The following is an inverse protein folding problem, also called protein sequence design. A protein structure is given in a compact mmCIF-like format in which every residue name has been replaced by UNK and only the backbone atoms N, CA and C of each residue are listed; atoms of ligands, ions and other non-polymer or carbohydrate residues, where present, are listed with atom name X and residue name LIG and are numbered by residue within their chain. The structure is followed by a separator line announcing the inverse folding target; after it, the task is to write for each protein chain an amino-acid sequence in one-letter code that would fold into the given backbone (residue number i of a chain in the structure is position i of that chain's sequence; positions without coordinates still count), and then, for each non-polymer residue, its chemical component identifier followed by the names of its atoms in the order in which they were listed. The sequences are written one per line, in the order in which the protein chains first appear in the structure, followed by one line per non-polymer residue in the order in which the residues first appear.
data_IF_023677285385
#
_entry.id   IF_023677285385
#
_cell.length_a   1.000
_cell.length_b   1.000
_cell.length_c   1.000
_cell.angle_alpha   90.00
_cell.angle_beta   90.00
_cell.angle_gamma   90.00
#
_symmetry.space_group_name_H-M   'P 1'
#
loop_
_entity.id
_entity.type
_entity.pdbx_description
1 polymer ?
#
# COMPACT_ATOMS: atom_id res chain seq x y z
N UNK A 1 -7.70 -15.77 12.33
CA UNK A 1 -7.94 -14.57 11.93
C UNK A 1 -7.61 -14.86 10.31
N UNK A 2 -9.12 -14.42 9.68
CA UNK A 2 -8.86 -14.29 7.89
C UNK A 2 -8.47 -13.03 7.66
N UNK A 3 -6.93 -13.19 6.77
CA UNK A 3 -6.29 -12.00 6.13
C UNK A 3 -7.07 -11.66 4.90
N UNK A 4 -7.68 -10.43 4.52
CA UNK A 4 -8.29 -9.95 3.41
C UNK A 4 -7.14 -9.35 2.69
N UNK A 5 -7.44 -9.95 1.25
CA UNK A 5 -6.85 -10.23 0.47
C UNK A 5 -7.60 -9.05 -0.85
N UNK A 6 -7.20 -7.92 -1.15
CA UNK A 6 -7.85 -7.12 -2.30
C UNK A 6 -6.83 -6.59 -3.33
N UNK A 7 -7.29 -6.33 -4.74
CA UNK A 7 -6.63 -6.41 -6.01
C UNK A 7 -7.04 -4.20 -5.69
N UNK A 8 -6.11 -3.99 -6.43
CA UNK A 8 -5.65 -2.70 -6.69
C UNK A 8 -7.12 -1.67 -6.60
N UNK A 9 -8.51 -2.02 -7.39
CA UNK A 9 -9.56 -1.61 -7.79
C UNK A 9 -10.27 -1.73 -6.13
N UNK A 10 -10.07 -3.01 -5.28
CA UNK A 10 -10.95 -3.13 -4.18
C UNK A 10 -9.86 -2.46 -2.96
N UNK A 11 -9.15 -2.06 -3.02
CA UNK A 11 -8.09 -1.36 -2.37
C UNK A 11 -8.75 0.60 -2.35
N UNK A 12 -8.51 0.22 -3.79
CA UNK A 12 -8.87 1.99 -4.21
C UNK A 12 -10.18 2.23 -3.36
N UNK A 13 -11.22 1.66 -3.69
CA UNK A 13 -12.49 2.02 -3.50
C UNK A 13 -12.45 1.87 -1.49
N UNK A 14 -11.41 0.94 -1.39
CA UNK A 14 -11.66 0.89 0.32
C UNK A 14 -10.91 2.21 0.79
N UNK A 15 -9.99 2.64 0.66
CA UNK A 15 -8.84 3.92 0.98
C UNK A 15 -9.70 5.13 0.22
N UNK A 16 -10.92 4.71 -0.75
CA UNK A 16 -10.87 6.04 -1.29
C UNK A 16 -9.88 7.02 -2.14
N UNK A 17 -8.97 6.11 -2.68
CA UNK A 17 -8.15 6.65 -3.28
C UNK A 17 -7.93 6.02 -5.07
N UNK A 18 -7.64 6.46 -6.32
CA UNK A 18 -7.67 6.00 -7.64
C UNK A 18 -6.69 4.79 -8.21
N UNK A 19 -7.10 3.92 -8.23
CA UNK A 19 -5.97 2.45 -8.60
C UNK A 19 -4.85 3.27 -9.28
N UNK A 20 -4.77 4.16 -9.53
CA UNK A 20 -3.24 4.75 -10.71
C UNK A 20 -2.47 5.32 -9.07
N UNK A 21 -2.97 5.99 -8.64
CA UNK A 21 -2.44 6.67 -7.83
C UNK A 21 -1.69 5.77 -6.84
N UNK A 22 -2.53 4.47 -6.20
CA UNK A 22 -2.41 3.07 -5.80
C UNK A 22 -1.20 2.45 -5.97
N UNK A 23 -0.92 2.00 -7.28
CA UNK A 23 -0.02 1.82 -8.52
C UNK A 23 1.23 2.79 -8.78
N UNK A 24 1.50 3.51 -8.92
CA UNK A 24 2.08 4.83 -9.04
C UNK A 24 3.15 5.55 -8.11
N UNK A 25 1.88 5.64 -6.62
CA UNK A 25 2.80 6.35 -5.51
C UNK A 25 3.09 6.08 -4.37
N UNK A 26 1.78 5.15 -4.04
CA UNK A 26 2.05 4.37 -2.49
C UNK A 26 2.39 3.07 -3.13
N UNK A 27 2.59 1.93 -4.11
CA UNK A 27 3.26 1.07 -4.14
C UNK A 27 4.79 1.61 -4.30
N UNK A 28 5.33 0.41 -3.48
CA UNK A 28 7.06 0.32 -3.22
C UNK A 28 7.74 2.03 -2.71
N UNK A 29 6.58 3.19 -2.57
CA UNK A 29 6.77 4.18 -1.55
C UNK A 29 6.41 3.95 -0.02
N UNK A 30 5.26 3.65 -0.35
CA UNK A 30 4.76 3.07 1.06
C UNK A 30 4.09 1.91 1.14
N UNK A 31 3.76 1.01 0.48
CA UNK A 31 2.91 -0.30 0.58
C UNK A 31 4.13 -0.85 0.35
N UNK A 32 4.80 -1.87 1.02
CA UNK A 32 6.36 -2.38 1.05
C UNK A 32 6.25 -4.16 0.20
N UNK A 33 6.17 -4.48 -0.60
CA UNK A 33 6.37 -5.90 -1.30
C UNK A 33 6.43 -6.76 0.00
N UNK A 34 6.00 -8.05 0.32
CA UNK A 34 6.39 -8.93 1.65
C UNK A 34 5.64 -9.00 2.64
N UNK A 35 5.04 -7.34 2.58
CA UNK A 35 4.45 -6.90 4.08
C UNK A 35 2.81 -6.33 3.59
N UNK A 36 2.74 -5.12 2.91
CA UNK A 36 1.57 -4.55 2.07
C UNK A 36 0.72 -5.30 1.24
N UNK A 37 1.67 -5.75 0.06
CA UNK A 37 1.39 -6.70 -0.91
C UNK A 37 2.15 -7.81 -0.85
N UNK A 38 1.59 -8.63 -2.23
CA UNK A 38 2.80 -9.73 -2.38
C UNK A 38 1.71 -10.30 -4.06
N UNK A 39 2.87 -11.11 -5.21
CA UNK A 39 2.28 -11.42 -6.40
C UNK A 39 2.24 -13.12 -6.50
N UNK A 40 0.63 -13.39 -6.11
CA UNK A 40 0.47 -15.04 -6.10
C UNK A 40 1.06 -15.55 -7.49
N UNK A 41 1.60 -16.87 -7.44
CA UNK A 41 1.89 -17.71 -8.18
C UNK A 41 2.83 -17.28 -9.21
N UNK A 42 3.83 -16.59 -9.07
CA UNK A 42 4.50 -15.83 -9.85
C UNK A 42 3.71 -15.02 -11.29
N UNK A 43 2.99 -14.44 -10.99
CA UNK A 43 1.59 -14.01 -12.04
C UNK A 43 1.83 -12.45 -11.76
N UNK A 44 0.79 -11.58 -12.78
CA UNK A 44 1.11 -10.14 -12.82
C UNK A 44 0.05 -9.46 -12.03
N UNK A 45 -0.72 -10.78 -11.46
CA UNK A 45 -1.48 -9.62 -10.59
C UNK A 45 -0.98 -9.45 -9.03
N UNK A 46 -1.50 -8.40 -8.43
CA UNK A 46 -0.56 -8.20 -6.96
C UNK A 46 -2.11 -8.04 -6.42
N UNK A 47 -1.80 -8.92 -5.11
CA UNK A 47 -2.56 -8.81 -3.95
C UNK A 47 -2.41 -8.29 -2.92
N UNK A 48 -3.16 -7.20 -2.09
CA UNK A 48 -2.86 -6.60 -0.99
C UNK A 48 -3.34 -6.69 -0.08
N UNK A 49 -2.52 -7.06 1.37
CA UNK A 49 -3.19 -7.56 2.74
C UNK A 49 -3.69 -5.93 3.43
N UNK A 50 -4.96 -6.19 3.36
CA UNK A 50 -5.45 -5.18 4.18
C UNK A 50 -5.30 -5.28 5.88
N UNK A 51 -5.09 -5.85 6.28
CA UNK A 51 -4.84 -5.55 7.98
C UNK A 51 -3.69 -4.95 7.95
N UNK A 52 -2.56 -5.36 7.04
CA UNK A 52 -1.15 -4.67 6.61
C UNK A 52 -1.24 -3.00 6.60
N UNK A 53 -2.17 -3.35 5.77
CA UNK A 53 -2.15 -1.74 5.34
C UNK A 53 -3.09 -0.43 6.28
N UNK A 54 -3.95 -1.37 6.62
CA UNK A 54 -4.58 -0.59 7.98
C UNK A 54 -3.91 -0.54 9.37
N UNK A 55 -3.18 -1.33 9.52
CA UNK A 55 -2.32 -1.07 10.55
C UNK A 55 -1.59 -0.45 10.38
N UNK A 56 -0.38 0.33 9.83
CA UNK A 56 0.37 1.22 9.03
C UNK A 56 -0.47 2.57 8.60
N UNK A 57 -1.16 2.68 8.26
CA UNK A 57 -2.36 3.82 7.69
C UNK A 57 -2.65 4.90 9.63
N UNK A 58 -2.79 3.60 10.35
CA UNK A 58 -2.94 4.07 11.87
C UNK A 58 -1.87 4.74 12.98
N UNK A 59 -0.69 4.34 12.25
CA UNK A 59 0.44 4.28 13.01
C UNK A 59 1.07 6.07 12.24
N UNK A 60 0.88 6.73 11.31
CA UNK A 60 1.90 7.38 10.64
C UNK A 60 1.61 9.32 11.56
N UNK A 61 2.86 9.65 11.86
CA UNK A 61 3.29 9.80 10.24
C UNK A 61 4.74 9.64 10.61
N UNK A 62 5.18 8.83 9.45
CA UNK A 62 6.95 9.39 9.12
C UNK A 62 6.77 10.00 7.59
N UNK A 63 6.26 11.47 7.76
CA UNK A 63 6.58 12.46 7.27
C UNK A 63 8.78 11.90 7.32
N UNK A 64 9.07 11.44 6.65
CA UNK A 64 10.15 11.64 6.31
C UNK A 64 10.69 13.35 6.01
N UNK A 65 10.81 14.30 7.02
CA UNK A 65 10.57 15.61 7.15
C UNK A 65 12.50 15.54 6.94
N UNK A 66 13.22 14.84 6.08
CA UNK A 66 14.37 14.85 5.39
C UNK A 66 14.27 15.75 4.28
N UNK A 67 13.69 16.10 3.75
CA UNK A 67 13.70 16.27 2.59
C UNK A 67 13.53 17.62 2.72
N UNK A 68 13.29 18.53 3.57
CA UNK A 68 12.94 20.22 4.13
C UNK A 68 14.21 20.69 4.41
N UNK A 69 15.54 20.49 4.30
CA UNK A 69 16.57 21.45 3.95
C UNK A 69 17.98 21.12 2.75
N UNK A 70 17.01 21.43 1.45
CA UNK A 70 17.91 22.08 0.36
C UNK A 70 17.65 23.75 0.43
N UNK A 71 19.24 24.27 1.09
CA UNK A 71 19.73 25.59 0.79
C UNK A 71 19.34 26.72 -0.11
#
# INVERSE_FOLDING_TARGET
MSQTYLTTEELATRIKYDARTIRNQLKDSVLLEGVHYFRPFGGRKILYVWEKIEADMFKAPAVDTQMVNLQ
#
